data_IF_736753781105
#
_entry.id   IF_736753781105
#
_cell.length_a   1.000
_cell.length_b   1.000
_cell.length_c   1.000
_cell.angle_alpha   90.00
_cell.angle_beta   90.00
_cell.angle_gamma   90.00
#
_symmetry.space_group_name_H-M   'P 1'
#
loop_
_entity.id
_entity.type
_entity.pdbx_description
1 polymer ?
#
# COMPACT_ATOMS: atom_id res chain seq x y z
N UNK A 1 -38.92 39.92 -9.78
CA UNK A 1 -37.71 40.36 -8.74
C UNK A 1 -37.90 40.43 -7.71
N UNK A 2 -36.68 39.64 -7.20
CA UNK A 2 -36.05 39.36 -5.53
C UNK A 2 -35.04 38.62 -5.61
N UNK A 3 -33.44 39.65 -5.21
CA UNK A 3 -32.67 38.76 -4.90
C UNK A 3 -32.51 38.12 -3.82
N UNK A 4 -31.80 36.93 -4.11
CA UNK A 4 -31.61 36.62 -2.45
C UNK A 4 -29.78 36.61 -2.38
N UNK A 5 -29.39 36.87 -2.04
CA UNK A 5 -27.95 37.11 -1.62
C UNK A 5 -27.44 36.08 -0.20
N UNK A 6 -27.03 34.85 -0.63
CA UNK A 6 -26.42 34.56 0.35
C UNK A 6 -25.30 34.33 0.91
N UNK A 7 -24.70 35.03 2.52
CA UNK A 7 -23.66 35.57 2.98
C UNK A 7 -23.93 33.81 3.30
N UNK A 8 -21.95 33.52 3.23
CA UNK A 8 -22.32 32.67 3.67
C UNK A 8 -20.80 33.18 5.25
N UNK A 9 -21.05 32.42 6.67
CA UNK A 9 -20.13 32.76 7.72
C UNK A 9 -18.46 32.42 7.22
N UNK A 10 -17.75 33.47 7.34
CA UNK A 10 -16.38 33.20 7.75
C UNK A 10 -15.73 32.81 8.92
N UNK A 11 -15.57 31.44 9.20
CA UNK A 11 -15.04 31.42 10.76
C UNK A 11 -13.66 31.86 10.58
N UNK A 12 -13.09 32.64 11.35
CA UNK A 12 -11.54 32.75 11.56
C UNK A 12 -11.24 32.01 12.46
N UNK A 13 -11.04 31.10 13.00
CA UNK A 13 -10.24 30.35 14.22
C UNK A 13 -8.67 30.89 14.13
N UNK A 14 -8.81 32.10 14.89
CA UNK A 14 -7.41 32.61 15.29
C UNK A 14 -6.36 31.58 16.89
N UNK A 15 -5.66 31.16 16.76
CA UNK A 15 -5.26 30.24 17.42
C UNK A 15 -3.91 31.13 18.39
N UNK A 16 -4.62 31.62 19.63
CA UNK A 16 -3.85 32.48 20.15
C UNK A 16 -2.73 32.08 21.15
N UNK A 17 -1.73 31.80 21.37
CA UNK A 17 -1.11 31.54 22.06
C UNK A 17 -0.72 32.64 23.68
N UNK A 18 -0.86 31.66 24.34
CA UNK A 18 -1.01 31.86 26.11
C UNK A 18 0.64 32.54 26.56
N UNK A 19 0.35 33.07 27.30
CA UNK A 19 1.93 33.44 27.58
C UNK A 19 2.17 32.99 28.83
N UNK A 20 3.43 32.32 29.21
CA UNK A 20 4.33 31.92 30.25
C UNK A 20 4.41 32.53 31.36
N UNK A 21 4.21 32.33 32.64
CA UNK A 21 4.38 33.36 33.64
C UNK A 21 5.92 32.81 34.45
N UNK A 22 6.76 33.57 34.89
CA UNK A 22 8.00 33.46 35.37
C UNK A 22 8.26 32.61 36.74
N UNK A 23 9.62 32.37 36.53
CA UNK A 23 10.05 31.53 38.04
C UNK A 23 11.63 31.94 37.87
N UNK A 24 11.88 33.36 38.23
CA UNK A 24 12.85 33.61 38.88
C UNK A 24 13.66 32.61 39.92
N UNK A 25 14.79 32.58 39.55
CA UNK A 25 15.83 32.16 40.94
C UNK A 25 17.36 33.24 40.87
N UNK A 26 17.40 33.80 41.75
CA UNK A 26 18.87 34.88 41.01
C UNK A 26 20.16 33.95 41.42
N UNK A 27 21.09 33.85 40.99
CA UNK A 27 22.26 33.65 41.66
C UNK A 27 23.54 34.39 40.82
N UNK A 28 23.82 35.43 40.99
CA UNK A 28 24.98 36.59 41.08
C UNK A 28 26.42 36.28 40.35
N UNK A 29 27.21 36.99 39.32
CA UNK A 29 27.40 36.56 38.35
C UNK A 29 29.29 36.99 39.01
N UNK A 30 30.75 35.94 38.52
CA UNK A 30 31.94 36.44 38.93
C UNK A 30 32.58 36.25 37.64
N UNK A 31 33.53 37.10 36.80
CA UNK A 31 34.64 37.81 36.51
C UNK A 31 35.10 36.64 35.26
N UNK A 32 34.78 37.58 34.10
CA UNK A 32 36.21 37.51 33.44
C UNK A 32 37.52 36.42 33.31
N UNK A 33 38.00 36.19 32.12
CA UNK A 33 39.69 36.64 32.20
C UNK A 33 39.91 35.38 30.67
N UNK A 34 40.38 36.00 29.81
CA UNK A 34 41.64 35.86 28.82
C UNK A 34 41.96 34.35 28.23
N UNK A 35 42.90 34.68 27.30
CA UNK A 35 43.41 34.54 26.06
C UNK A 35 44.88 33.82 26.48
N UNK A 36 45.37 32.77 25.73
CA UNK A 36 46.93 32.34 25.56
C UNK A 36 47.15 31.08 25.93
N UNK A 37 47.83 30.10 25.83
CA UNK A 37 48.85 29.97 24.18
C UNK A 37 49.45 29.09 24.35
N UNK A 38 50.36 28.66 23.01
CA UNK A 38 50.65 27.80 22.01
C UNK A 38 51.78 26.83 23.75
N UNK A 39 52.06 25.40 22.80
CA UNK A 39 53.20 24.35 23.44
C UNK A 39 53.20 23.21 23.45
N UNK A 40 54.57 22.17 22.98
CA UNK A 40 53.88 21.00 22.88
C UNK A 40 54.52 20.51 23.85
N UNK A 41 54.48 19.12 23.79
CA UNK A 41 55.24 18.05 24.48
C UNK A 41 55.59 16.79 23.77
N UNK A 42 56.57 16.18 24.02
CA UNK A 42 57.31 14.76 23.09
C UNK A 42 57.79 13.78 24.09
N UNK A 43 57.56 12.51 23.82
CA UNK A 43 57.85 11.28 24.35
C UNK A 43 58.55 10.43 25.10
N UNK A 44 58.15 9.56 25.37
CA UNK A 44 59.33 8.25 26.05
C UNK A 44 58.63 7.37 26.72
N UNK A 45 58.46 6.19 25.60
CA UNK A 45 59.05 4.98 25.55
C UNK A 45 59.14 4.17 26.34
N UNK A 46 58.60 2.69 26.44
CA UNK A 46 58.72 1.59 26.74
C UNK A 46 59.09 0.64 28.04
N UNK A 47 58.88 -0.27 28.36
CA UNK A 47 59.26 -1.43 27.57
C UNK A 47 58.55 -2.78 28.56
N UNK A 48 57.78 -3.65 27.50
CA UNK A 48 57.62 -4.91 28.21
C UNK A 48 57.67 -5.70 29.52
N UNK A 49 56.91 -6.84 29.57
CA UNK A 49 57.34 -8.30 29.94
C UNK A 49 55.94 -9.28 29.59
N UNK A 50 56.66 -10.21 28.85
CA UNK A 50 55.44 -11.47 28.16
C UNK A 50 55.75 -12.85 29.51
N UNK A 51 54.51 -13.73 29.47
CA UNK A 51 54.27 -14.93 27.87
C UNK A 51 53.30 -15.44 28.81
N UNK A 52 53.21 -16.84 28.81
CA UNK A 52 52.31 -17.13 26.83
C UNK A 52 51.35 -17.82 26.89
N UNK A 53 50.66 -18.66 26.02
CA UNK A 53 49.56 -19.09 25.76
C UNK A 53 49.57 -20.89 25.63
N UNK A 54 48.53 -21.56 25.76
CA UNK A 54 48.42 -22.98 24.91
C UNK A 54 47.20 -23.14 25.48
N UNK A 55 46.28 -23.27 24.54
CA UNK A 55 46.06 -24.86 23.57
C UNK A 55 45.45 -26.09 24.81
N UNK A 56 44.16 -26.36 24.13
CA UNK A 56 43.71 -27.97 23.85
C UNK A 56 42.33 -28.24 23.83
N UNK A 57 41.93 -28.44 22.61
CA UNK A 57 41.28 -29.54 22.18
C UNK A 57 39.53 -29.45 22.86
N UNK A 58 38.54 -29.72 21.76
CA UNK A 58 37.26 -30.12 22.17
C UNK A 58 37.31 -31.17 22.56
N UNK A 59 35.98 -32.32 23.02
CA UNK A 59 35.47 -33.07 21.89
C UNK A 59 33.89 -32.63 21.43
N UNK A 60 33.48 -32.93 20.84
CA UNK A 60 32.37 -32.72 20.09
C UNK A 60 31.15 -34.08 20.25
N UNK A 61 29.83 -33.84 20.81
CA UNK A 61 28.87 -34.97 20.69
C UNK A 61 27.57 -34.42 20.05
N UNK A 62 27.08 -33.97 18.91
CA UNK A 62 26.16 -33.94 18.22
C UNK A 62 24.84 -34.81 19.06
N UNK A 63 23.70 -34.08 18.90
CA UNK A 63 22.07 -34.37 19.37
C UNK A 63 21.42 -34.23 18.09
N UNK A 64 21.59 -35.48 17.81
CA UNK A 64 20.50 -35.76 16.37
C UNK A 64 19.71 -35.90 16.75
N UNK A 65 18.44 -35.25 16.41
CA UNK A 65 16.67 -35.87 17.06
C UNK A 65 16.37 -35.96 15.54
N UNK A 66 16.60 -37.12 14.92
CA UNK A 66 16.23 -37.75 13.81
C UNK A 66 14.39 -37.61 14.15
N UNK A 67 13.95 -36.99 13.70
CA UNK A 67 11.96 -37.09 13.71
C UNK A 67 11.85 -37.98 12.76
N UNK A 68 12.50 -39.39 11.96
CA UNK A 68 11.82 -40.27 11.15
C UNK A 68 10.47 -40.54 11.76
N UNK A 69 9.27 -40.68 11.05
CA UNK A 69 8.02 -41.26 11.06
C UNK A 69 7.64 -41.48 9.67
N UNK A 70 7.28 -42.42 9.70
CA UNK A 70 7.29 -43.65 8.50
C UNK A 70 6.15 -42.97 7.87
N UNK A 71 6.10 -42.71 6.67
CA UNK A 71 4.69 -42.98 5.57
C UNK A 71 3.74 -43.95 5.53
N UNK A 72 2.77 -44.37 6.19
CA UNK A 72 1.69 -45.14 6.09
C UNK A 72 0.36 -44.71 4.83
N UNK A 73 1.42 -45.54 3.66
CA UNK A 73 0.38 -45.53 2.42
C UNK A 73 -0.91 -46.35 3.37
N UNK A 74 -2.04 -46.45 3.22
CA UNK A 74 -3.09 -47.01 2.99
C UNK A 74 -3.91 -47.50 1.52
N UNK A 75 -3.67 -48.07 0.75
CA UNK A 75 -4.54 -49.23 -0.25
C UNK A 75 -5.71 -48.60 -0.41
N UNK A 76 -5.91 -48.26 -2.02
CA UNK A 76 -6.74 -48.26 -2.58
C UNK A 76 -7.93 -49.43 -1.96
N UNK A 77 -9.07 -49.78 -1.69
CA UNK A 77 -10.34 -50.54 -1.50
C UNK A 77 -11.20 -50.30 -2.05
N UNK A 78 -11.73 -51.22 -3.61
CA UNK A 78 -12.94 -51.19 -4.01
C UNK A 78 -13.85 -51.90 -3.42
N UNK A 79 -15.43 -51.32 -4.05
CA UNK A 79 -16.53 -51.44 -3.49
C UNK A 79 -17.53 -50.53 -3.26
N UNK A 80 -18.94 -50.38 -3.79
CA UNK A 80 -19.55 -51.34 -5.20
C UNK A 80 -20.32 -50.06 -6.14
N UNK A 81 -21.03 -51.11 -7.20
CA UNK A 81 -21.82 -50.31 -7.54
C UNK A 81 -23.53 -50.36 -7.34
N UNK A 82 -23.86 -49.46 -8.34
CA UNK A 82 -25.31 -49.81 -8.51
C UNK A 82 -25.54 -48.38 -9.82
N UNK A 83 -26.13 -48.75 -11.40
CA UNK A 83 -26.14 -47.25 -11.89
C UNK A 83 -27.85 -47.24 -12.10
N UNK A 84 -28.39 -45.98 -12.85
CA UNK A 84 -29.24 -45.27 -13.33
C UNK A 84 -28.65 -43.86 -14.48
N UNK A 85 -28.73 -45.02 -15.96
CA UNK A 85 -29.56 -44.84 -16.72
C UNK A 85 -30.50 -43.57 -17.19
N UNK A 86 -30.54 -42.92 -17.70
CA UNK A 86 -31.35 -41.83 -18.19
C UNK A 86 -30.52 -40.69 -19.31
N UNK A 87 -30.24 -40.78 -20.64
CA UNK A 87 -29.94 -39.93 -21.41
C UNK A 87 -30.74 -39.86 -22.67
N UNK A 88 -31.31 -38.65 -22.66
CA UNK A 88 -32.31 -38.56 -24.22
C UNK A 88 -33.35 -37.83 -23.53
N UNK A 89 -33.41 -36.09 -23.93
CA UNK A 89 -34.96 -35.67 -24.50
C UNK A 89 -34.74 -35.38 -26.01
N UNK A 90 -34.66 -35.54 -26.70
CA UNK A 90 -35.23 -35.40 -27.81
C UNK A 90 -36.47 -35.75 -28.40
N UNK A 91 -37.82 -34.37 -29.04
CA UNK A 91 -38.98 -34.73 -28.73
C UNK A 91 -39.34 -33.53 -29.73
N UNK A 92 -39.59 -33.55 -31.44
CA UNK A 92 -39.69 -32.19 -31.92
C UNK A 92 -41.10 -32.84 -32.59
N UNK A 93 -41.90 -31.55 -32.82
CA UNK A 93 -43.17 -31.71 -33.75
C UNK A 93 -44.70 -32.44 -33.29
N UNK A 94 -46.20 -32.36 -33.91
CA UNK A 94 -46.49 -31.32 -34.19
C UNK A 94 -47.84 -30.75 -33.56
N UNK A 95 -48.47 -29.46 -34.17
CA UNK A 95 -49.77 -29.38 -34.61
C UNK A 95 -50.10 -28.20 -34.84
N UNK A 96 -50.87 -27.75 -35.92
CA UNK A 96 -51.55 -26.49 -36.86
C UNK A 96 -52.98 -26.04 -35.77
N UNK A 97 -53.20 -25.03 -35.50
CA UNK A 97 -54.89 -25.02 -35.95
C UNK A 97 -54.48 -23.13 -36.36
N UNK A 98 -55.06 -22.66 -37.75
CA UNK A 98 -55.94 -21.27 -37.83
C UNK A 98 -56.05 -20.45 -37.51
N UNK A 99 -55.48 -19.30 -37.98
CA UNK A 99 -56.12 -17.81 -38.36
C UNK A 99 -56.87 -17.04 -37.85
N UNK A 100 -56.48 -16.24 -37.05
CA UNK A 100 -57.23 -14.50 -37.74
C UNK A 100 -58.39 -14.23 -37.01
N UNK A 101 -58.74 -12.72 -36.57
CA UNK A 101 -58.22 -11.62 -37.37
C UNK A 101 -57.65 -10.60 -36.39
N UNK A 102 -57.13 -9.61 -36.67
CA UNK A 102 -57.29 -7.72 -36.46
C UNK A 102 -57.54 -7.75 -35.14
N UNK A 103 -56.76 -6.62 -34.13
CA UNK A 103 -57.12 -5.56 -33.76
C UNK A 103 -56.02 -4.13 -33.70
N UNK A 104 -56.36 -2.88 -33.92
CA UNK A 104 -55.36 -1.61 -34.33
C UNK A 104 -54.99 -1.38 -32.79
N UNK A 105 -53.32 -1.18 -32.29
CA UNK A 105 -53.40 -0.05 -31.71
C UNK A 105 -52.01 0.55 -31.86
N UNK A 106 -52.40 1.71 -32.45
CA UNK A 106 -51.74 3.29 -32.61
C UNK A 106 -50.16 3.43 -31.86
N UNK A 107 -48.93 2.98 -31.55
CA UNK A 107 -48.42 3.68 -30.81
C UNK A 107 -46.67 4.11 -31.26
N UNK A 108 -46.83 5.83 -31.00
CA UNK A 108 -45.45 6.24 -31.89
C UNK A 108 -44.15 5.58 -31.61
N UNK A 109 -43.32 5.49 -32.57
CA UNK A 109 -41.83 5.03 -32.08
C UNK A 109 -41.55 6.59 -31.81
N UNK A 110 -41.60 7.04 -30.58
CA UNK A 110 -40.80 7.72 -30.02
C UNK A 110 -39.92 7.01 -29.42
N UNK A 111 -38.10 7.36 -29.92
CA UNK A 111 -37.01 7.03 -30.23
C UNK A 111 -36.66 6.86 -28.70
N UNK A 112 -36.67 6.18 -27.56
CA UNK A 112 -36.43 6.15 -26.26
C UNK A 112 -34.78 5.87 -26.63
N UNK A 113 -34.39 7.20 -26.98
CA UNK A 113 -32.73 6.70 -26.72
C UNK A 113 -32.24 6.69 -25.28
N UNK A 114 -32.56 4.99 -25.45
CA UNK A 114 -31.44 4.13 -23.54
C UNK A 114 -30.24 4.55 -23.98
N UNK A 115 -29.67 5.99 -23.49
CA UNK A 115 -27.96 5.99 -23.14
C UNK A 115 -27.74 4.81 -22.33
N UNK A 116 -26.89 4.06 -23.63
CA UNK A 116 -26.52 2.42 -22.90
C UNK A 116 -25.36 3.01 -21.54
N UNK A 117 -25.39 2.74 -20.58
CA UNK A 117 -24.60 2.08 -19.62
C UNK A 117 -23.44 1.37 -20.08
N UNK A 118 -22.45 2.39 -20.46
CA UNK A 118 -21.31 2.03 -21.12
C UNK A 118 -20.77 0.96 -19.94
N UNK A 119 -20.97 -0.48 -20.50
CA UNK A 119 -20.12 -1.59 -19.71
C UNK A 119 -18.44 -1.09 -19.41
N UNK A 120 -18.62 -1.67 -18.17
CA UNK A 120 -17.12 -1.97 -17.74
C UNK A 120 -15.51 -1.25 -17.60
N UNK A 121 -15.93 0.24 -16.85
CA UNK A 121 -15.22 0.85 -16.22
C UNK A 121 -14.39 -0.01 -14.96
N UNK A 122 -13.26 0.27 -14.69
CA UNK A 122 -13.13 -0.71 -13.29
C UNK A 122 -12.75 0.09 -12.02
N UNK A 123 -13.93 -0.61 -11.49
CA UNK A 123 -13.96 -0.31 -9.66
C UNK A 123 -12.83 0.11 -9.24
N UNK A 124 -11.68 0.15 -9.58
CA UNK A 124 -10.21 1.08 -9.44
C UNK A 124 -9.49 1.19 -10.31
N UNK A 125 -8.71 2.40 -10.65
CA UNK A 125 -7.79 2.56 -10.95
C UNK A 125 -6.57 3.09 -10.54
N UNK A 126 -4.79 2.79 -11.34
CA UNK A 126 -4.29 3.26 -10.73
C UNK A 126 -3.00 3.76 -11.59
N UNK A 127 -2.05 4.46 -11.13
CA UNK A 127 -0.85 5.16 -11.59
C UNK A 127 0.18 5.22 -11.05
N UNK A 128 1.15 4.99 -11.61
CA UNK A 128 2.79 5.14 -10.92
C UNK A 128 3.63 6.42 -11.43
N UNK A 129 4.26 6.80 -10.39
CA UNK A 129 5.37 7.97 -10.95
C UNK A 129 6.73 7.63 -9.98
N UNK A 130 7.65 7.58 -10.82
CA UNK A 130 9.08 7.66 -10.39
C UNK A 130 9.50 9.22 -10.54
N UNK A 131 10.16 9.38 -9.26
CA UNK A 131 11.36 10.91 -9.16
C UNK A 131 12.24 10.57 -8.45
N UNK A 132 13.46 11.17 -9.65
CA UNK A 132 15.28 11.05 -8.95
C UNK A 132 15.20 12.00 -8.20
N UNK A 133 16.17 12.20 -7.22
CA UNK A 133 16.09 13.06 -6.11
C UNK A 133 16.86 13.15 -4.83
N UNK A 134 17.96 12.50 -4.58
CA UNK A 134 18.83 12.78 -3.17
C UNK A 134 18.18 10.95 -2.76
N UNK A 135 16.91 11.10 -2.33
CA UNK A 135 16.66 10.02 -2.42
C UNK A 135 15.39 9.67 -3.60
N UNK A 136 15.89 8.36 -4.72
CA UNK A 136 14.99 7.83 -5.08
C UNK A 136 13.38 7.70 -5.02
N UNK A 137 12.46 7.88 -5.25
CA UNK A 137 10.70 7.26 -4.99
C UNK A 137 10.09 6.80 -6.15
N UNK A 138 9.33 5.80 -5.77
CA UNK A 138 7.95 5.41 -6.74
C UNK A 138 6.84 5.86 -5.60
N UNK A 139 6.05 6.28 -6.18
CA UNK A 139 4.63 7.08 -6.09
C UNK A 139 3.56 6.23 -6.57
N UNK A 140 3.04 5.17 -5.68
CA UNK A 140 1.89 4.80 -6.39
C UNK A 140 0.41 5.22 -5.63
N UNK A 141 -0.76 5.49 -7.39
CA UNK A 141 -1.81 6.04 -6.24
C UNK A 141 -2.71 5.18 -6.89
N UNK A 142 -4.03 4.55 -6.15
CA UNK A 142 -5.23 3.98 -6.38
C UNK A 142 -6.14 4.55 -6.32
N UNK A 143 -7.48 5.06 -7.42
CA UNK A 143 -8.75 5.53 -7.23
C UNK A 143 -9.60 4.51 -6.98
N UNK A 144 -10.34 4.22 -5.80
CA UNK A 144 -11.61 3.69 -5.84
C UNK A 144 -12.86 3.79 -6.31
N UNK A 145 -12.81 3.97 -7.61
CA UNK A 145 -14.04 4.88 -8.36
C UNK A 145 -15.35 5.14 -7.84
N UNK A 146 -15.83 3.67 -6.85
CA UNK A 146 -16.68 3.24 -6.34
C UNK A 146 -17.20 3.73 -4.99
N UNK A 147 -15.85 3.68 -3.93
CA UNK A 147 -16.08 3.93 -2.91
C UNK A 147 -15.70 5.50 -2.59
N UNK A 148 -15.64 5.81 -3.39
CA UNK A 148 -15.20 7.26 -3.33
C UNK A 148 -13.81 8.00 -2.74
N UNK A 149 -12.97 7.05 -2.52
CA UNK A 149 -11.16 7.55 -1.82
C UNK A 149 -10.45 7.42 -2.94
N UNK A 150 -9.11 7.84 -2.64
CA UNK A 150 -8.02 7.91 -3.08
C UNK A 150 -6.59 6.99 -2.40
N UNK A 151 -6.14 6.61 -2.08
CA UNK A 151 -4.67 6.22 -1.75
C UNK A 151 -3.65 6.27 -2.35
N UNK A 152 -2.45 6.44 -1.17
CA UNK A 152 -1.19 7.04 -2.21
C UNK A 152 -0.34 6.45 -1.29
N UNK A 153 1.02 5.31 -2.26
CA UNK A 153 1.78 5.07 -1.30
C UNK A 153 3.46 5.13 -1.80
N UNK A 154 4.21 5.29 -0.85
CA UNK A 154 4.97 5.96 -1.40
C UNK A 154 6.77 4.73 -0.94
N UNK A 155 7.46 4.26 -1.85
CA UNK A 155 8.56 3.21 -1.75
C UNK A 155 9.57 4.48 -2.41
N UNK A 156 10.83 4.34 -1.17
CA UNK A 156 11.69 5.15 -1.58
C UNK A 156 13.31 4.23 -1.80
N UNK A 157 14.40 4.65 -2.13
CA UNK A 157 15.50 3.97 -1.79
C UNK A 157 16.55 5.08 -2.45
N UNK A 158 18.27 4.85 -2.03
CA UNK A 158 18.52 3.33 -0.72
C UNK A 158 18.07 3.72 0.10
N UNK A 159 17.51 2.43 0.71
CA UNK A 159 17.06 2.04 2.49
C UNK A 159 16.81 0.50 2.09
N UNK A 160 16.04 -0.04 3.22
CA UNK A 160 15.92 -1.45 3.37
C UNK A 160 14.56 -1.34 4.49
N UNK A 161 13.37 -1.83 3.95
CA UNK A 161 12.52 -2.15 4.58
C UNK A 161 11.92 -2.87 5.76
N UNK A 162 12.20 -1.99 6.89
CA UNK A 162 11.77 -2.42 8.43
C UNK A 162 11.08 -3.02 8.62
N UNK A 163 9.66 -3.54 7.82
CA UNK A 163 8.57 -3.65 8.12
C UNK A 163 8.58 -5.16 7.47
N UNK A 164 9.05 -6.54 8.67
CA UNK A 164 8.82 -7.56 8.40
C UNK A 164 7.65 -8.73 7.38
N UNK A 165 6.65 -7.65 7.51
CA UNK A 165 4.98 -8.20 6.71
C UNK A 165 5.40 -7.88 5.51
N UNK A 166 6.57 -7.19 4.88
CA UNK A 166 6.23 -6.21 3.70
C UNK A 166 7.44 -6.93 2.64
N UNK A 167 7.47 -7.25 1.36
CA UNK A 167 8.36 -7.67 1.05
C UNK A 167 9.05 -6.69 -0.33
N UNK A 168 9.65 -5.73 -0.76
CA UNK A 168 10.42 -5.19 -1.75
C UNK A 168 11.16 -5.87 -2.20
N UNK A 169 12.04 -5.19 -3.99
CA UNK A 169 13.22 -5.35 -4.17
C UNK A 169 14.00 -4.86 -3.16
N UNK A 170 15.33 -5.29 -3.54
CA UNK A 170 16.39 -5.00 -2.91
C UNK A 170 16.64 -3.41 -3.18
N UNK A 171 17.40 -2.69 -1.84
CA UNK A 171 17.70 -1.57 -1.52
C UNK A 171 16.33 -0.52 -1.85
N UNK A 172 15.32 -0.81 -1.85
CA UNK A 172 14.05 -0.31 -1.82
C UNK A 172 13.22 -0.08 -0.30
N UNK A 173 12.68 0.92 0.66
CA UNK A 173 11.64 0.50 1.36
C UNK A 173 10.34 1.29 1.62
N UNK A 174 9.53 0.49 2.17
CA UNK A 174 8.40 1.69 2.29
C UNK A 174 8.23 2.86 3.37
N UNK A 175 7.91 4.10 2.70
CA UNK A 175 8.20 5.05 3.55
C UNK A 175 6.98 5.61 3.76
N UNK A 176 5.48 4.64 3.59
CA UNK A 176 4.08 5.23 3.95
C UNK A 176 3.45 4.88 3.01
N UNK A 177 1.92 5.07 3.39
CA UNK A 177 0.67 4.40 2.57
C UNK A 177 -0.35 6.00 3.35
N UNK A 178 -1.07 6.38 2.38
CA UNK A 178 -2.25 7.04 3.07
C UNK A 178 -4.06 6.96 2.03
N UNK A 179 -4.69 7.28 2.91
CA UNK A 179 -5.95 6.91 2.34
C UNK A 179 -6.60 8.72 2.68
N UNK A 180 -7.42 9.10 1.16
CA UNK A 180 -8.31 10.24 1.56
C UNK A 180 -9.10 10.09 0.84
N UNK A 181 -10.61 10.94 1.46
CA UNK A 181 -11.55 11.08 0.56
C UNK A 181 -11.61 11.82 -1.06
N UNK A 182 -12.46 10.91 -1.63
CA UNK A 182 -12.56 11.60 -3.16
C UNK A 182 -11.60 10.28 -4.16
N UNK A 183 -12.26 10.01 -5.17
CA UNK A 183 -11.81 9.04 -6.30
C UNK A 183 -11.12 10.28 -7.61
N UNK A 184 -11.82 11.37 -7.28
CA UNK A 184 -11.60 12.60 -8.52
C UNK A 184 -10.29 12.72 -8.44
N UNK A 185 -9.41 13.12 -9.44
CA UNK A 185 -7.94 13.32 -9.75
C UNK A 185 -6.97 13.11 -9.11
N UNK A 186 -7.42 11.75 -8.45
CA UNK A 186 -6.51 10.75 -7.70
C UNK A 186 -5.30 10.67 -8.58
N UNK A 187 -5.72 10.14 -9.61
CA UNK A 187 -4.54 9.77 -10.87
C UNK A 187 -3.51 10.95 -11.11
N UNK A 188 -3.56 12.17 -10.81
CA UNK A 188 -3.13 13.55 -11.09
C UNK A 188 -1.97 13.90 -9.91
N UNK A 189 -0.45 13.38 -10.20
CA UNK A 189 0.40 13.62 -9.08
C UNK A 189 0.64 15.25 -9.06
N UNK A 190 0.19 15.78 -10.14
CA UNK A 190 0.44 16.87 -9.57
C UNK A 190 -0.60 18.05 -8.62
N UNK A 191 -2.50 16.81 -8.14
CA UNK A 191 -3.10 17.34 -7.44
C UNK A 191 -2.15 17.12 -6.16
N UNK A 192 -2.42 17.77 -4.94
CA UNK A 192 -1.93 17.23 -4.28
C UNK A 192 -3.01 16.41 -3.09
N UNK A 193 -2.84 15.68 -2.38
CA UNK A 193 -4.04 14.58 -1.80
C UNK A 193 -4.41 15.79 -0.54
N UNK A 194 -5.27 16.16 -0.38
CA UNK A 194 -6.01 17.25 1.10
C UNK A 194 -6.34 15.61 1.67
N UNK A 195 -6.48 15.77 3.43
CA UNK A 195 -7.17 15.40 4.35
C UNK A 195 -6.70 14.07 4.04
N UNK A 196 -5.74 13.66 4.03
CA UNK A 196 -5.17 12.07 3.70
C UNK A 196 -4.62 11.62 5.81
N UNK A 197 -5.37 10.52 5.83
CA UNK A 197 -5.29 9.57 7.12
C UNK A 197 -4.08 8.79 6.26
N UNK A 198 -3.21 8.66 7.52
CA UNK A 198 -1.59 7.40 7.31
C UNK A 198 -2.31 6.08 7.17
N UNK A 199 -1.69 5.12 6.71
CA UNK A 199 -1.87 3.21 7.09
C UNK A 199 -0.94 3.39 8.47
N UNK A 200 -1.24 2.75 9.81
CA UNK A 200 -0.87 1.99 10.60
C UNK A 200 -0.49 0.86 10.10
N UNK A 201 -0.28 0.30 9.33
CA UNK A 201 0.20 -0.85 8.93
C UNK A 201 0.13 -1.32 7.72
N UNK A 202 1.47 -2.30 6.41
CA UNK A 202 1.18 -2.93 5.64
C UNK A 202 1.82 -4.19 5.76
N UNK A 203 1.63 -4.84 4.71
CA UNK A 203 1.51 -6.15 4.74
C UNK A 203 1.41 -6.09 3.42
N UNK A 204 1.65 -7.42 2.50
CA UNK A 204 1.81 -8.44 1.33
C UNK A 204 3.49 -8.13 0.52
N UNK A 205 3.53 -8.00 -0.52
CA UNK A 205 4.54 -8.15 -1.87
C UNK A 205 4.89 -7.11 -2.80
N UNK A 206 5.34 -6.33 -3.07
CA UNK A 206 5.87 -5.82 -4.54
C UNK A 206 6.88 -5.74 -5.21
N UNK A 207 6.97 -5.96 -6.56
CA UNK A 207 7.77 -6.64 -7.57
C UNK A 207 8.11 -5.84 -8.60
N UNK A 208 9.01 -5.36 -9.55
CA UNK A 208 9.61 -4.91 -10.13
C UNK A 208 11.03 -4.91 -10.41
N UNK A 209 11.55 -4.90 -11.65
CA UNK A 209 12.82 -4.97 -12.09
C UNK A 209 13.41 -3.62 -11.73
N UNK A 210 14.68 -3.70 -10.80
CA UNK A 210 15.37 -2.71 -10.35
C UNK A 210 16.98 -2.28 -11.38
N UNK A 211 16.48 -2.84 -12.98
CA UNK A 211 17.57 -2.76 -13.92
C UNK A 211 16.75 -2.49 -14.98
N UNK A 212 16.55 -1.58 -15.77
CA UNK A 212 17.18 0.01 -15.31
C UNK A 212 17.19 0.82 -14.42
N UNK A 213 17.95 1.98 -14.32
CA UNK A 213 17.68 2.20 -12.99
C UNK A 213 16.31 2.99 -12.97
N UNK A 214 15.67 3.27 -14.00
CA UNK A 214 14.30 4.24 -13.86
C UNK A 214 13.95 2.87 -14.12
N UNK A 215 12.81 2.73 -12.95
CA UNK A 215 11.93 1.27 -13.62
C UNK A 215 10.81 1.87 -14.01
N UNK A 216 10.47 1.22 -15.31
CA UNK A 216 9.27 1.50 -16.42
C UNK A 216 8.10 0.77 -16.02
N UNK A 217 8.05 -0.43 -14.88
CA UNK A 217 7.10 -0.99 -14.92
C UNK A 217 6.76 -1.53 -13.27
N UNK A 218 5.99 -1.45 -13.05
CA UNK A 218 5.78 -2.41 -11.99
C UNK A 218 5.25 -3.55 -11.98
N UNK A 219 5.95 -5.10 -11.73
CA UNK A 219 5.58 -6.19 -12.03
C UNK A 219 4.26 -6.60 -11.45
N UNK A 220 4.08 -6.60 -9.96
CA UNK A 220 3.04 -6.76 -9.42
C UNK A 220 2.96 -6.06 -7.97
N UNK A 221 1.91 -5.64 -7.14
CA UNK A 221 1.46 -5.45 -6.16
C UNK A 221 0.20 -6.19 -5.79
N UNK A 222 0.60 -6.58 -4.26
CA UNK A 222 -0.25 -7.48 -4.07
C UNK A 222 -0.18 -6.87 -2.07
N UNK A 223 -0.70 -5.82 -2.04
CA UNK A 223 -0.73 -5.08 -0.53
C UNK A 223 -1.83 -5.22 0.48
N UNK A 224 -1.93 -5.49 1.24
CA UNK A 224 -3.11 -4.90 2.49
C UNK A 224 -2.53 -3.53 3.38
N UNK A 225 -3.34 -2.94 3.22
CA UNK A 225 -3.39 -1.90 3.88
C UNK A 225 -4.48 -1.53 5.57
N UNK A 226 -3.68 -1.34 6.61
CA UNK A 226 -4.84 -0.85 7.48
C UNK A 226 -4.75 0.47 8.37
N UNK A 227 -5.89 0.84 7.95
CA UNK A 227 -5.55 2.46 8.93
C UNK A 227 -6.35 2.47 9.77
N UNK A 228 -5.89 3.55 10.90
CA UNK A 228 -6.63 3.30 11.94
C UNK A 228 -8.22 4.19 12.03
N UNK A 229 -9.13 3.57 12.79
CA UNK A 229 -10.58 3.53 12.55
C UNK A 229 -11.15 5.27 13.41
N UNK A 230 -10.41 6.35 12.97
CA UNK A 230 -10.41 7.61 13.71
C UNK A 230 -11.61 7.80 12.82
N UNK A 231 -12.01 8.26 11.81
CA UNK A 231 -12.84 8.41 10.86
C UNK A 231 -13.92 7.56 10.43
N UNK A 232 -15.26 8.32 10.30
CA UNK A 232 -16.56 7.10 9.64
C UNK A 232 -16.17 6.84 8.34
N UNK A 233 -15.65 7.91 7.45
CA UNK A 233 -15.37 7.52 5.82
C UNK A 233 -14.08 6.33 5.67
N UNK A 234 -13.14 5.95 6.69
CA UNK A 234 -12.21 5.85 6.61
C UNK A 234 -12.02 4.12 6.50
N UNK A 235 -11.52 3.37 5.58
CA UNK A 235 -11.89 2.26 5.16
C UNK A 235 -11.18 1.21 6.57
N UNK A 236 -11.06 -0.22 7.10
CA UNK A 236 -10.07 -0.46 7.95
C UNK A 236 -9.04 -0.95 7.71
N UNK A 237 -9.92 -1.36 6.15
CA UNK A 237 -8.52 -1.92 5.25
C UNK A 237 -8.65 -2.09 3.78
N UNK A 238 -7.35 -1.86 3.04
CA UNK A 238 -7.75 -1.70 1.84
C UNK A 238 -6.94 -2.43 1.23
N UNK A 239 -7.30 -3.37 0.38
CA UNK A 239 -6.30 -4.05 -0.64
C UNK A 239 -6.06 -3.46 -1.59
N UNK A 240 -4.56 -3.87 -2.15
CA UNK A 240 -4.38 -2.68 -3.28
C UNK A 240 -3.16 -3.43 -4.15
N UNK A 241 -4.23 -4.13 -4.94
CA UNK A 241 -3.69 -5.45 -6.23
C UNK A 241 -3.69 -4.86 -7.50
N UNK A 242 -2.77 -5.13 -8.29
CA UNK A 242 -2.35 -4.93 -9.57
C UNK A 242 -1.28 -5.44 -10.31
N UNK A 243 -1.39 -5.52 -11.49
CA UNK A 243 -0.06 -5.83 -11.87
C UNK A 243 0.83 -5.43 -13.44
N UNK A 244 1.69 -5.78 -14.11
CA UNK A 244 2.04 -4.66 -14.92
C UNK A 244 1.66 -3.48 -15.13
N UNK A 245 1.54 -2.32 -13.96
CA UNK A 245 1.23 -1.02 -13.50
C UNK A 245 2.57 0.03 -14.43
N UNK A 246 2.50 0.67 -15.58
CA UNK A 246 3.60 1.32 -16.13
C UNK A 246 3.52 2.34 -15.05
N UNK A 247 4.68 2.91 -14.97
CA UNK A 247 5.57 3.82 -14.16
C UNK A 247 6.13 4.89 -15.23
N UNK A 248 5.13 6.54 -14.59
CA UNK A 248 6.03 7.70 -15.82
C UNK A 248 6.95 8.54 -14.88
N UNK A 249 7.55 9.18 -15.48
CA UNK A 249 9.01 9.85 -15.14
C UNK A 249 10.10 9.32 -14.65
N UNK A 250 10.20 7.93 -15.56
CA UNK A 250 11.26 7.76 -16.60
C UNK A 250 11.39 8.35 -18.05
#
# INVERSE_FOLDING_TARGET
MRTAILTLPVLSTILACGPGAPGDTDTDPTTAGTSGETGPGTSSDASTTAEPATTDALPTTATTVASETSPTTPTSATTDALPTTGVETTGGETTDATTGPVETATADPSTTTTTGETDGAPDVAFAAQFWAGGLDHINVRMAALKDDFCVEIHFARPGGSPVPQLMLPTDWWYQGATVSQGAADCLDFMVPISQAIGASSVAGVVTWDTEPFCPTTIDSIDLVLDFPPDQPWVPAQVPVATEALAVSGC
#
